data_IF_175625246611
#
_entry.id   IF_175625246611
#
_cell.length_a   1.000
_cell.length_b   1.000
_cell.length_c   1.000
_cell.angle_alpha   90.00
_cell.angle_beta   90.00
_cell.angle_gamma   90.00
#
_symmetry.space_group_name_H-M   'P 1'
#
loop_
_entity.id
_entity.type
_entity.pdbx_description
1 polymer ?
#
# COMPACT_ATOMS: atom_id res chain seq x y z
N UNK A 1 27.57 -9.74 23.09
CA UNK A 1 27.75 -8.44 21.69
C UNK A 1 27.02 -8.95 20.69
N UNK A 2 25.71 -9.33 20.39
CA UNK A 2 25.06 -9.97 19.74
C UNK A 2 25.06 -8.33 18.79
N UNK A 3 25.73 -8.94 17.25
CA UNK A 3 26.16 -7.38 16.02
C UNK A 3 24.52 -7.38 15.85
N UNK A 4 23.84 -5.96 15.56
CA UNK A 4 22.35 -5.81 15.14
C UNK A 4 22.03 -6.50 13.50
N UNK A 5 20.72 -7.17 13.59
CA UNK A 5 20.59 -7.46 11.99
C UNK A 5 20.21 -6.56 11.55
N UNK A 6 20.94 -6.01 10.04
CA UNK A 6 20.51 -4.61 9.76
C UNK A 6 19.20 -5.09 8.85
N UNK A 7 18.37 -4.11 8.68
CA UNK A 7 17.06 -4.04 7.74
C UNK A 7 16.89 -2.74 7.26
N UNK A 8 16.43 -2.53 5.91
CA UNK A 8 16.42 -1.58 5.07
C UNK A 8 14.65 -1.50 4.93
N UNK A 9 14.09 -0.19 5.25
CA UNK A 9 12.65 -0.11 4.67
C UNK A 9 12.63 1.02 3.73
N UNK A 10 12.29 1.05 2.51
CA UNK A 10 12.40 1.92 1.36
C UNK A 10 10.89 2.89 1.61
N UNK A 11 10.66 4.16 1.52
CA UNK A 11 9.74 4.80 1.15
C UNK A 11 9.71 5.52 -0.80
N UNK A 12 8.78 4.95 -1.03
CA UNK A 12 8.83 5.28 -2.61
C UNK A 12 8.93 7.35 -2.57
N UNK A 13 9.91 7.24 -3.13
CA UNK A 13 9.36 9.16 -3.35
C UNK A 13 9.61 9.70 -4.36
N UNK A 14 8.78 9.10 -5.67
CA UNK A 14 8.67 9.92 -7.01
C UNK A 14 7.58 10.46 -6.71
N UNK A 15 6.53 11.07 -6.19
CA UNK A 15 5.43 11.57 -5.40
C UNK A 15 4.61 11.34 -4.33
N UNK A 16 4.18 11.73 -3.82
CA UNK A 16 3.07 12.07 -2.82
C UNK A 16 3.71 11.93 -1.07
N UNK A 17 3.17 11.18 -0.15
CA UNK A 17 2.84 12.08 1.01
C UNK A 17 4.26 10.71 1.91
N UNK A 18 5.51 10.74 1.11
CA UNK A 18 6.40 9.90 1.37
C UNK A 18 7.35 10.30 2.96
N UNK A 19 7.32 11.73 3.11
CA UNK A 19 8.23 12.36 4.16
C UNK A 19 7.40 11.77 5.53
N UNK A 20 6.14 12.13 5.28
CA UNK A 20 5.28 11.63 6.69
C UNK A 20 5.92 9.94 6.95
N UNK A 21 5.20 9.06 6.16
CA UNK A 21 5.49 7.82 6.15
C UNK A 21 6.93 7.39 6.68
N UNK A 22 8.49 8.37 6.01
CA UNK A 22 9.32 8.29 6.95
C UNK A 22 9.13 8.39 8.78
N UNK A 23 9.11 10.21 8.30
CA UNK A 23 8.93 10.29 10.09
C UNK A 23 8.22 9.80 10.64
N UNK A 24 6.67 8.92 10.67
CA UNK A 24 6.41 7.96 11.01
C UNK A 24 6.80 6.93 11.83
N UNK A 25 7.67 5.82 10.52
CA UNK A 25 8.69 4.86 11.07
C UNK A 25 9.69 5.63 11.86
N UNK A 26 10.06 6.41 11.43
CA UNK A 26 11.21 6.91 12.70
C UNK A 26 10.90 7.18 14.50
N UNK A 27 10.16 7.96 14.27
CA UNK A 27 9.04 8.32 15.59
C UNK A 27 8.72 6.69 16.10
N UNK A 28 8.61 5.45 15.62
CA UNK A 28 8.02 4.43 16.07
C UNK A 28 9.58 4.03 16.39
N UNK A 29 10.06 4.30 15.96
CA UNK A 29 11.45 2.93 16.15
C UNK A 29 12.23 3.90 17.07
N UNK A 30 12.22 5.54 17.43
CA UNK A 30 12.87 6.38 18.51
C UNK A 30 11.82 6.18 19.96
N UNK A 31 10.98 5.81 19.69
CA UNK A 31 9.90 5.49 20.97
C UNK A 31 10.01 4.27 21.76
N UNK A 32 10.65 2.99 20.98
CA UNK A 32 10.69 1.51 21.38
C UNK A 32 12.00 1.12 21.15
N UNK A 33 12.84 2.02 21.73
CA UNK A 33 14.54 1.33 21.27
C UNK A 33 14.83 0.21 21.71
N UNK A 34 14.28 -0.23 22.71
CA UNK A 34 14.61 -1.75 23.42
C UNK A 34 14.01 -2.68 22.53
N UNK A 35 12.83 -2.11 22.10
CA UNK A 35 11.68 -3.47 21.02
C UNK A 35 12.81 -3.78 19.92
N UNK A 36 13.41 -2.71 19.60
CA UNK A 36 14.02 -3.08 18.36
C UNK A 36 15.24 -2.75 18.60
N UNK A 37 16.01 -3.27 19.72
CA UNK A 37 17.59 -2.90 19.56
C UNK A 37 18.37 -4.46 19.47
N UNK A 38 17.79 -5.35 18.71
CA UNK A 38 18.13 -6.73 17.85
C UNK A 38 18.33 -6.44 16.37
N UNK A 39 17.82 -4.98 15.83
CA UNK A 39 17.95 -4.82 14.71
C UNK A 39 18.88 -3.30 14.34
N UNK A 40 19.20 -3.25 13.08
CA UNK A 40 19.70 -2.14 12.85
C UNK A 40 18.73 -1.41 11.44
N UNK A 41 17.78 -0.75 12.00
CA UNK A 41 16.38 -0.56 11.02
C UNK A 41 17.00 1.04 10.67
N UNK A 42 16.76 1.06 8.74
CA UNK A 42 17.28 2.03 8.25
C UNK A 42 15.94 2.53 7.15
N UNK A 43 15.39 3.73 7.40
CA UNK A 43 14.79 4.32 6.37
C UNK A 43 15.06 4.89 5.35
N UNK A 44 15.12 4.84 4.10
CA UNK A 44 15.21 5.42 2.86
C UNK A 44 14.49 5.68 2.19
N UNK A 45 14.58 7.24 1.54
CA UNK A 45 13.29 7.53 0.51
C UNK A 45 14.05 6.73 -0.05
N UNK A 46 13.25 6.35 -1.39
CA UNK A 46 13.43 5.32 -2.78
C UNK A 46 13.37 5.98 -4.07
N UNK A 47 14.27 6.61 -4.77
CA UNK A 47 13.84 7.40 -6.41
C UNK A 47 14.65 6.68 -7.05
N UNK A 48 15.92 5.89 -6.55
CA UNK A 48 16.77 5.32 -8.02
C UNK A 48 16.61 3.56 -7.49
N UNK A 49 16.61 2.65 -8.98
CA UNK A 49 17.74 1.26 -8.73
C UNK A 49 18.04 1.12 -7.16
N UNK A 50 19.58 2.21 -7.50
CA UNK A 50 20.52 1.90 -6.50
C UNK A 50 19.80 1.96 -4.99
N UNK A 51 18.55 2.84 -4.43
CA UNK A 51 17.96 3.25 -3.60
C UNK A 51 17.12 1.58 -3.26
N UNK A 52 16.39 1.47 -4.47
CA UNK A 52 15.75 0.14 -3.84
C UNK A 52 16.22 -1.30 -4.12
N UNK A 53 17.18 -1.55 -4.63
CA UNK A 53 17.96 -2.83 -4.74
C UNK A 53 18.64 -2.56 -2.82
N UNK A 54 18.88 -1.40 -2.33
CA UNK A 54 19.24 -1.90 -0.49
C UNK A 54 17.85 -2.36 0.08
N UNK A 55 16.67 -2.06 0.08
CA UNK A 55 15.32 -2.14 0.20
C UNK A 55 14.85 -3.92 0.67
N UNK A 56 14.77 -4.03 1.90
CA UNK A 56 14.25 -5.41 2.57
C UNK A 56 12.84 -5.34 2.37
N UNK A 57 12.21 -3.64 2.51
CA UNK A 57 10.99 -3.55 2.40
C UNK A 57 10.28 -2.47 1.73
N UNK A 58 9.60 -2.46 0.83
CA UNK A 58 9.21 -1.19 0.45
C UNK A 58 7.34 -0.76 1.01
N UNK A 59 7.36 0.88 1.49
CA UNK A 59 6.45 1.58 1.45
C UNK A 59 6.00 2.34 -0.65
N UNK A 60 4.56 2.37 -0.57
CA UNK A 60 4.17 2.93 -1.94
C UNK A 60 3.60 3.83 -0.95
N UNK A 61 3.72 5.45 -1.01
CA UNK A 61 2.43 6.47 -0.53
C UNK A 61 1.61 6.53 -1.63
N UNK A 62 0.84 6.81 -0.52
CA UNK A 62 -0.80 7.90 -1.15
C UNK A 62 -0.12 9.05 -2.15
N UNK A 63 -1.07 9.61 -2.49
CA UNK A 63 -0.23 10.64 -4.17
C UNK A 63 -0.96 10.42 -5.20
N UNK A 64 -0.75 10.96 -6.06
CA UNK A 64 -1.57 10.58 -7.56
C UNK A 64 -0.68 9.58 -8.73
N UNK A 65 -1.38 8.46 -8.50
CA UNK A 65 -1.05 7.35 -8.77
C UNK A 65 -0.58 6.96 -10.43
N UNK A 66 -1.25 7.80 -11.26
CA UNK A 66 -1.07 8.28 -12.72
C UNK A 66 0.71 8.80 -12.72
N UNK A 67 0.68 10.23 -12.04
CA UNK A 67 1.95 10.59 -12.15
C UNK A 67 2.96 10.00 -11.54
N UNK A 68 2.64 9.18 -10.25
CA UNK A 68 4.02 8.40 -10.00
C UNK A 68 3.99 6.93 -10.65
N UNK A 69 3.39 6.24 -11.64
CA UNK A 69 3.18 5.66 -12.90
C UNK A 69 4.32 6.05 -14.38
N UNK A 70 3.99 7.38 -14.48
CA UNK A 70 4.67 8.09 -15.19
C UNK A 70 6.29 8.31 -15.25
N UNK A 71 6.50 9.23 -13.81
CA UNK A 71 7.47 9.05 -13.55
C UNK A 71 8.43 7.78 -13.25
N UNK A 72 7.66 6.80 -12.97
CA UNK A 72 8.38 5.62 -12.75
C UNK A 72 9.06 4.89 -13.93
N UNK A 73 7.96 5.25 -14.99
CA UNK A 73 8.24 4.90 -16.29
C UNK A 73 9.70 6.19 -17.18
N UNK A 74 9.49 7.11 -16.83
CA UNK A 74 10.62 8.29 -17.48
C UNK A 74 11.74 7.47 -17.01
N UNK A 75 12.27 7.16 -15.61
CA UNK A 75 13.42 7.23 -14.70
C UNK A 75 13.66 5.59 -14.83
N UNK A 76 13.05 5.08 -15.63
CA UNK A 76 13.34 3.26 -15.89
C UNK A 76 13.30 2.98 -14.80
N UNK A 77 12.13 3.11 -13.47
CA UNK A 77 12.55 2.35 -11.96
C UNK A 77 11.24 1.68 -12.31
N UNK A 78 10.22 1.58 -13.28
CA UNK A 78 8.76 0.59 -13.59
C UNK A 78 9.22 -0.43 -13.51
N UNK A 79 10.06 -1.21 -14.14
CA UNK A 79 10.77 -2.74 -14.38
C UNK A 79 11.38 -3.13 -13.06
N UNK A 80 12.38 -1.95 -11.95
CA UNK A 80 12.83 -2.74 -11.21
C UNK A 80 11.85 -2.66 -9.50
N UNK A 81 10.65 -1.76 -9.67
CA UNK A 81 9.64 -2.35 -8.97
C UNK A 81 8.61 -3.14 -9.38
N UNK A 82 8.16 -3.56 -10.47
CA UNK A 82 7.91 -5.08 -10.72
C UNK A 82 8.53 -5.93 -10.35
N UNK A 83 9.81 -5.75 -10.62
CA UNK A 83 11.04 -7.51 -10.27
C UNK A 83 10.81 -7.33 -8.51
N UNK A 84 10.80 -6.14 -7.87
CA UNK A 84 10.57 -5.97 -6.61
C UNK A 84 9.10 -6.59 -5.96
N UNK A 85 8.26 -6.10 -6.61
CA UNK A 85 6.68 -6.49 -6.25
C UNK A 85 7.09 -7.96 -6.42
N UNK A 86 7.30 -9.00 -7.13
CA UNK A 86 7.34 -10.63 -7.70
C UNK A 86 8.43 -10.80 -6.55
N UNK A 87 8.80 -10.32 -6.01
CA UNK A 87 9.77 -11.11 -5.02
C UNK A 87 8.92 -11.49 -3.68
N UNK A 88 8.77 -13.14 -3.75
CA UNK A 88 7.97 -13.81 -2.47
C UNK A 88 8.81 -13.33 -1.36
N UNK A 89 10.19 -12.76 -0.69
CA UNK A 89 10.55 -12.17 0.43
C UNK A 89 10.94 -10.57 0.44
N UNK A 90 10.24 -10.24 -0.55
CA UNK A 90 10.32 -8.76 0.21
C UNK A 90 8.68 -8.62 0.50
N UNK A 91 8.39 -7.66 1.34
CA UNK A 91 7.02 -6.92 1.84
C UNK A 91 6.98 -5.53 1.64
N UNK A 92 5.74 -4.86 1.19
CA UNK A 92 5.38 -4.12 0.34
C UNK A 92 3.89 -3.65 1.35
N UNK A 93 3.68 -2.24 1.10
CA UNK A 93 2.83 -1.30 1.99
C UNK A 93 2.56 -0.62 0.82
N UNK A 94 1.13 -0.59 0.03
CA UNK A 94 0.62 0.36 -0.68
C UNK A 94 -0.60 1.21 -0.04
N UNK A 95 -0.47 2.66 0.34
CA UNK A 95 -1.56 3.12 1.14
C UNK A 95 -1.88 4.29 -0.18
N UNK A 96 -3.56 4.17 -0.61
CA UNK A 96 -4.13 4.75 -1.21
C UNK A 96 -3.61 4.55 -2.73
N UNK A 97 -2.91 6.25 -3.43
CA UNK A 97 -2.31 5.67 -4.93
C UNK A 97 -1.44 4.68 -4.70
N UNK A 98 -0.79 4.07 -3.40
CA UNK A 98 0.17 3.11 -3.87
C UNK A 98 -0.86 1.32 -4.09
N UNK A 99 -1.93 1.49 -3.18
CA UNK A 99 -2.93 0.70 -3.71
C UNK A 99 -3.61 0.20 -4.85
N UNK A 100 -3.85 1.36 -5.99
CA UNK A 100 -3.94 1.49 -6.87
C UNK A 100 -2.94 0.84 -7.92
N UNK A 101 -1.45 1.49 -7.55
CA UNK A 101 -0.48 0.97 -8.29
C UNK A 101 -0.07 -0.25 -8.17
N UNK A 102 -0.33 -1.19 -6.85
CA UNK A 102 -0.13 -2.84 -6.72
C UNK A 102 -1.23 -3.31 -6.99
N UNK A 103 -2.64 -2.74 -7.53
CA UNK A 103 -3.53 -3.38 -7.99
C UNK A 103 -3.19 -4.22 -9.37
N UNK A 104 -3.91 -5.31 -9.52
CA UNK A 104 -3.77 -5.98 -11.07
C UNK A 104 -4.46 -5.55 -12.20
N UNK A 105 -5.87 -5.09 -11.52
CA UNK A 105 -6.68 -4.20 -12.40
C UNK A 105 -6.97 -3.00 -11.57
N UNK A 106 -7.47 -1.67 -12.56
CA UNK A 106 -7.29 -0.38 -12.67
C UNK A 106 -8.90 0.09 -13.11
N UNK A 107 -9.99 0.29 -12.38
CA UNK A 107 -11.12 0.95 -13.50
C UNK A 107 -11.24 2.38 -13.01
N UNK A 108 -11.55 3.29 -14.04
CA UNK A 108 -11.41 4.47 -14.15
C UNK A 108 -10.12 4.87 -13.72
N UNK A 109 -9.19 4.23 -15.18
CA UNK A 109 -7.97 4.63 -14.96
C UNK A 109 -7.45 5.51 -16.34
N UNK A 110 -6.63 6.54 -15.97
CA UNK A 110 -6.38 7.90 -16.61
C UNK A 110 -5.16 6.88 -18.04
N UNK A 111 -5.28 7.88 -18.91
CA UNK A 111 -4.70 7.52 -19.87
C UNK A 111 -3.15 7.18 -20.11
N UNK A 112 -2.77 6.26 -20.27
CA UNK A 112 -1.18 5.67 -20.15
C UNK A 112 -0.91 5.03 -18.83
N UNK A 113 -2.22 5.41 -17.92
CA UNK A 113 -1.58 4.78 -16.62
C UNK A 113 -1.13 3.42 -16.69
N UNK A 114 -0.47 2.92 -15.70
CA UNK A 114 0.51 1.68 -15.13
C UNK A 114 0.21 1.14 -13.64
N UNK A 115 0.31 -0.03 -13.80
CA UNK A 115 -0.01 -0.77 -12.42
C UNK A 115 1.01 -1.88 -12.30
N UNK A 116 1.99 -2.00 -10.99
CA UNK A 116 3.11 -3.21 -10.90
C UNK A 116 2.15 -3.98 -10.75
N UNK A 117 1.18 -4.16 -10.28
CA UNK A 117 0.57 -5.58 -9.71
C UNK A 117 0.79 -5.65 -8.40
N UNK A 118 0.46 -7.41 -8.47
CA UNK A 118 1.08 -8.15 -7.04
C UNK A 118 -0.15 -8.18 -6.05
N UNK A 119 -1.02 -7.17 -5.86
CA UNK A 119 -2.51 -7.51 -5.20
C UNK A 119 -3.46 -8.04 -6.81
N UNK A 120 -3.71 -9.34 -6.33
CA UNK A 120 -4.77 -9.75 -7.38
C UNK A 120 -6.38 -9.32 -6.92
N UNK A 121 -6.62 -8.08 -7.07
CA UNK A 121 -7.50 -6.91 -7.09
C UNK A 121 -7.84 -6.47 -8.10
N UNK A 122 -8.81 -5.83 -8.09
CA UNK A 122 -9.38 -4.66 -8.88
C UNK A 122 -9.87 -3.72 -8.45
N UNK A 123 -9.60 -2.44 -8.35
CA UNK A 123 -9.27 -1.17 -7.68
C UNK A 123 -10.28 0.17 -8.88
N UNK A 124 -11.09 0.46 -7.90
CA UNK A 124 -11.83 1.36 -8.76
C UNK A 124 -11.09 2.94 -8.34
N UNK A 125 -10.80 3.74 -9.01
CA UNK A 125 -10.13 5.04 -8.69
C UNK A 125 -11.40 6.28 -8.11
N UNK A 126 -11.28 7.43 -7.03
CA UNK A 126 -12.13 8.05 -6.78
C UNK A 126 -13.78 7.23 -6.46
N UNK A 127 -13.49 6.15 -5.96
CA UNK A 127 -15.02 5.44 -5.98
C UNK A 127 -16.11 6.03 -4.52
N UNK A 128 -15.72 7.11 -3.98
CA UNK A 128 -16.29 7.89 -3.09
C UNK A 128 -17.36 8.79 -3.65
N UNK A 129 -17.69 9.20 -4.39
CA UNK A 129 -18.66 9.44 -5.46
C UNK A 129 -18.00 11.29 -4.77
N UNK A 130 -18.57 12.20 -5.55
CA UNK A 130 -18.17 13.78 -6.24
C UNK A 130 -18.59 14.64 -4.45
N UNK A 131 -19.81 14.14 -4.00
CA UNK A 131 -20.06 14.96 -2.87
C UNK A 131 -18.97 14.80 -1.60
N UNK A 132 -18.00 13.51 -1.40
CA UNK A 132 -17.39 13.09 -0.16
C UNK A 132 -16.35 13.07 -0.44
N UNK A 133 -15.43 14.10 -1.42
CA UNK A 133 -14.21 13.76 -1.69
C UNK A 133 -13.83 13.48 -0.78
N UNK A 134 -13.23 14.12 0.34
CA UNK A 134 -12.54 13.81 1.76
C UNK A 134 -13.64 13.58 2.63
N UNK A 135 -13.01 12.76 3.14
CA UNK A 135 -13.61 12.17 4.60
C UNK A 135 -12.91 11.52 5.96
N UNK A 136 -13.14 11.62 7.32
CA UNK A 136 -12.18 11.65 8.45
C UNK A 136 -13.29 10.50 9.34
N UNK A 137 -13.04 8.88 9.95
CA UNK A 137 -13.51 8.83 11.07
C UNK A 137 -12.63 7.72 11.72
N UNK A 138 -13.07 7.58 13.17
CA UNK A 138 -12.23 6.28 13.72
C UNK A 138 -12.95 5.21 13.35
N UNK A 139 -12.28 4.21 13.30
CA UNK A 139 -12.25 3.14 12.63
C UNK A 139 -11.78 2.06 14.04
N UNK A 140 -12.43 0.95 14.33
CA UNK A 140 -11.93 -0.05 14.84
C UNK A 140 -10.99 -1.45 13.90
N UNK A 141 -9.62 -1.47 14.07
CA UNK A 141 -8.54 -2.30 13.22
C UNK A 141 -8.32 -3.51 13.87
N UNK A 142 -8.45 -2.86 15.62
CA UNK A 142 -8.53 -4.40 16.38
C UNK A 142 -8.34 -6.18 16.02
N UNK A 143 -9.17 -6.21 15.13
CA UNK A 143 -9.20 -7.49 14.39
C UNK A 143 -7.74 -8.03 13.56
N UNK A 144 -6.91 -7.13 13.48
CA UNK A 144 -5.48 -7.17 12.53
C UNK A 144 -4.41 -6.67 13.73
N UNK A 145 -4.83 -5.47 13.86
CA UNK A 145 -3.73 -4.67 14.96
C UNK A 145 -4.51 -4.80 16.34
N UNK A 146 -3.76 -5.27 16.99
CA UNK A 146 -3.71 -5.17 18.78
C UNK A 146 -3.76 -3.95 19.61
N UNK A 147 -5.02 -3.84 19.92
CA UNK A 147 -5.18 -2.17 20.48
C UNK A 147 -5.28 -1.34 19.59
N UNK A 148 -5.74 -1.19 18.14
CA UNK A 148 -6.14 -0.47 17.53
C UNK A 148 -8.11 0.29 17.43
N UNK A 149 -8.47 0.23 18.16
CA UNK A 149 -9.85 -0.06 18.54
C UNK A 149 -10.21 1.17 17.63
N UNK A 150 -9.41 2.39 18.25
CA UNK A 150 -10.30 3.64 17.47
C UNK A 150 -8.93 4.41 17.09
N UNK A 151 -8.52 4.23 15.43
CA UNK A 151 -7.72 4.64 14.65
C UNK A 151 -7.88 5.83 14.39
N UNK A 152 -8.09 7.09 13.94
CA UNK A 152 -8.52 7.97 13.03
C UNK A 152 -7.80 7.81 11.46
N UNK A 153 -9.05 7.65 10.85
CA UNK A 153 -8.65 7.33 9.43
C UNK A 153 -9.24 8.12 8.14
N UNK A 154 -8.27 8.95 8.03
CA UNK A 154 -8.16 9.69 6.27
C UNK A 154 -8.33 9.14 5.79
N UNK A 155 -9.55 9.15 4.72
CA UNK A 155 -10.08 9.47 3.36
C UNK A 155 -10.10 9.98 2.35
N UNK A 156 -9.19 10.69 1.57
CA UNK A 156 -8.59 11.52 0.64
C UNK A 156 -8.58 10.97 -0.95
N UNK A 157 -9.89 11.30 -1.79
CA UNK A 157 -10.40 10.93 -2.60
C UNK A 157 -9.98 8.97 -2.88
N UNK A 158 -10.41 8.62 -1.79
CA UNK A 158 -9.33 7.39 -1.65
C UNK A 158 -10.03 6.23 -2.55
N UNK A 159 -9.05 5.41 -3.28
CA UNK A 159 -9.66 4.30 -3.74
C UNK A 159 -10.91 3.50 -3.09
N UNK A 160 -11.02 2.50 -3.73
CA UNK A 160 -11.86 1.09 -3.19
C UNK A 160 -11.57 -0.11 -4.57
N UNK A 161 -11.09 -1.35 -3.83
CA UNK A 161 -11.32 -2.34 -4.25
C UNK A 161 -12.64 -2.93 -4.41
N UNK A 162 -12.57 -3.46 -5.60
CA UNK A 162 -14.42 -3.32 -6.07
C UNK A 162 -14.31 -5.23 -6.23
N UNK A 163 -13.38 -5.84 -6.13
CA UNK A 163 -13.39 -7.19 -6.83
C UNK A 163 -12.40 -7.56 -6.31
N UNK A 164 -11.95 -8.91 -5.33
CA UNK A 164 -11.28 -10.21 -5.39
C UNK A 164 -10.47 -10.62 -6.58
N UNK A 165 -9.97 -10.90 -7.09
CA UNK A 165 -9.92 -11.74 -8.48
C UNK A 165 -9.16 -13.20 -8.53
N UNK A 166 -9.55 -13.99 -9.19
CA UNK A 166 -9.35 -15.54 -9.01
C UNK A 166 -8.08 -15.42 -8.86
N UNK A 167 -7.19 -16.25 -8.17
CA UNK A 167 -5.83 -16.91 -8.53
C UNK A 167 -5.82 -17.39 -9.87
N UNK A 168 -4.84 -16.95 -10.55
CA UNK A 168 -4.30 -17.28 -11.79
C UNK A 168 -5.39 -16.85 -13.45
N UNK A 169 -6.50 -15.80 -12.80
CA UNK A 169 -7.57 -15.81 -13.45
C UNK A 169 -7.20 -15.11 -14.61
N UNK A 170 -6.64 -15.40 -16.24
CA UNK A 170 -6.84 -15.17 -17.37
C UNK A 170 -7.58 -13.88 -17.02
N UNK A 171 -7.86 -12.89 -18.20
CA UNK A 171 -8.57 -11.92 -18.36
C UNK A 171 -9.61 -11.82 -19.27
N UNK A 172 -10.47 -11.66 -18.43
CA UNK A 172 -12.02 -11.85 -18.71
C UNK A 172 -11.84 -9.97 -20.25
N UNK A 173 -12.75 -10.75 -20.91
CA UNK A 173 -12.73 -8.44 -21.92
C UNK A 173 -14.26 -7.77 -20.91
N UNK A 174 -13.97 -6.93 -20.76
CA UNK A 174 -14.44 -5.82 -19.86
C UNK A 174 -14.98 -4.83 -20.57
N UNK A 175 -16.46 -4.29 -20.71
CA UNK A 175 -16.70 -3.40 -21.14
C UNK A 175 -16.14 -2.12 -21.17
N UNK A 176 -15.59 -1.77 -19.58
CA UNK A 176 -14.97 -0.48 -19.64
C UNK A 176 -13.48 -0.70 -19.46
N UNK A 177 -12.81 0.83 -19.53
CA UNK A 177 -11.85 1.05 -19.70
C UNK A 177 -10.95 0.57 -18.52
N UNK A 178 -10.65 -0.61 -17.93
CA UNK A 178 -9.75 -1.57 -17.21
C UNK A 178 -8.20 -1.40 -17.34
N UNK A 179 -7.46 -0.72 -17.07
CA UNK A 179 -6.07 -0.83 -17.21
C UNK A 179 -5.80 -2.11 -16.03
N UNK A 180 -4.66 -3.07 -16.50
CA UNK A 180 -4.12 -4.24 -16.45
C UNK A 180 -2.93 -3.95 -16.14
N UNK A 181 -2.22 -4.85 -15.27
CA UNK A 181 -1.02 -5.03 -15.12
C UNK A 181 -0.30 -5.71 -16.38
N UNK A 182 1.13 -5.63 -16.74
CA UNK A 182 1.68 -6.01 -17.77
C UNK A 182 2.70 -7.03 -16.87
N UNK A 183 2.81 -7.75 -15.51
CA UNK A 183 2.96 -8.37 -15.12
C UNK A 183 2.39 -9.36 -14.90
N UNK A 184 3.35 -10.94 -15.31
CA UNK A 184 2.56 -12.46 -14.91
C UNK A 184 3.24 -12.74 -14.03
N UNK A 185 3.67 -11.91 -12.80
CA UNK A 185 3.60 -12.61 -11.06
C UNK A 185 2.41 -13.11 -10.97
N UNK A 186 2.42 -14.47 -10.38
CA UNK A 186 1.06 -14.39 -9.55
C UNK A 186 1.29 -14.57 -8.21
N UNK A 187 1.12 -13.89 -7.15
CA UNK A 187 0.91 -13.74 -5.56
C UNK A 187 0.46 -15.44 -5.33
N UNK A 188 0.89 -16.10 -5.15
CA UNK A 188 0.42 -17.50 -4.48
C UNK A 188 -0.09 -17.40 -3.21
N UNK A 189 -0.61 -16.84 -2.32
CA UNK A 189 -0.96 -16.68 -0.84
C UNK A 189 -2.53 -15.87 -1.82
N UNK A 190 -4.13 -16.55 -0.78
CA UNK A 190 -4.94 -15.84 -0.75
C UNK A 190 -5.14 -14.32 -0.58
N UNK A 191 -5.68 -13.68 -1.37
CA UNK A 191 -6.03 -12.31 -0.88
C UNK A 191 -7.09 -12.54 0.60
N UNK A 192 -6.87 -11.86 1.83
CA UNK A 192 -7.51 -11.24 2.55
C UNK A 192 -8.08 -10.02 2.44
N UNK A 193 -8.87 -9.79 3.35
CA UNK A 193 -10.11 -8.75 3.47
C UNK A 193 -9.97 -8.64 4.97
N UNK A 194 -8.82 -7.67 5.26
CA UNK A 194 -8.27 -6.90 6.78
C UNK A 194 -9.72 -6.29 6.81
N UNK A 195 -10.47 -5.63 6.28
CA UNK A 195 -11.22 -4.13 6.43
C UNK A 195 -12.11 -4.01 5.62
N UNK A 196 -13.40 -3.56 5.91
CA UNK A 196 -14.74 -3.43 4.88
C UNK A 196 -15.58 -2.27 5.73
N UNK A 197 -15.44 -1.25 5.21
CA UNK A 197 -15.78 0.21 5.64
C UNK A 197 -17.57 0.13 5.20
N UNK A 198 -18.25 0.10 6.57
CA UNK A 198 -19.79 0.03 6.39
C UNK A 198 -20.54 1.53 6.29
N UNK A 199 -21.46 1.19 5.14
CA UNK A 199 -22.72 2.43 5.81
C UNK A 199 -22.03 3.94 5.65
N UNK A 200 -20.70 3.96 5.11
CA UNK A 200 -20.22 5.76 4.65
C UNK A 200 -20.70 6.79 4.37
N UNK A 201 -21.81 6.43 3.26
CA UNK A 201 -22.80 7.72 3.05
C UNK A 201 -24.37 7.72 3.37
N UNK A 202 -24.11 6.99 4.37
CA UNK A 202 -25.66 5.73 5.30
C UNK A 202 -26.70 5.45 4.11
N UNK A 203 -25.89 4.61 3.19
CA UNK A 203 -26.45 3.76 2.64
C UNK A 203 -26.21 2.33 2.76
N UNK A 204 -26.93 1.12 2.69
CA UNK A 204 -26.35 -0.15 3.00
C UNK A 204 -25.03 -0.43 1.63
N UNK A 205 -23.63 -0.35 2.57
CA UNK A 205 -22.83 -0.56 1.54
C UNK A 205 -21.44 -1.32 2.10
N UNK A 206 -21.03 -1.83 2.01
CA UNK A 206 -19.65 -2.33 1.99
C UNK A 206 -18.41 -1.97 1.17
N UNK A 207 -17.56 -1.15 1.10
CA UNK A 207 -16.49 -1.02 0.55
C UNK A 207 -14.83 -1.97 1.27
N UNK A 208 -14.54 -2.81 0.48
CA UNK A 208 -13.42 -3.01 1.14
C UNK A 208 -11.86 -2.26 0.86
N UNK A 209 -11.08 -1.24 2.03
CA UNK A 209 -10.54 -0.63 2.23
C UNK A 209 -9.07 -0.91 2.67
N UNK A 210 -9.25 -2.27 3.21
CA UNK A 210 -7.80 -2.94 3.76
C UNK A 210 -7.91 -4.40 3.21
N UNK A 211 -6.69 -4.98 2.46
CA UNK A 211 -6.47 -6.65 1.90
C UNK A 211 -5.02 -6.61 2.67
N UNK A 212 -5.11 -8.29 2.50
CA UNK A 212 -3.38 -8.91 2.66
C UNK A 212 -3.05 -9.89 1.36
N UNK A 213 -2.29 -9.82 0.85
CA UNK A 213 -2.10 -11.15 0.19
C UNK A 213 -0.27 -11.39 0.61
N UNK A 214 -0.23 -12.29 1.54
CA UNK A 214 0.89 -12.66 1.80
C UNK A 214 1.52 -11.98 2.35
N UNK A 215 2.99 -10.86 1.46
CA UNK A 215 3.94 -9.81 2.39
C UNK A 215 3.49 -8.27 1.41
N UNK A 216 2.31 -8.86 0.82
CA UNK A 216 1.84 -7.39 0.17
C UNK A 216 0.65 -6.47 1.16
N UNK A 217 0.66 -5.51 1.54
CA UNK A 217 -0.50 -5.05 2.51
C UNK A 217 -1.09 -3.34 1.18
N UNK A 218 -2.22 -3.52 1.42
CA UNK A 218 -2.79 -2.55 0.42
C UNK A 218 -3.66 -2.07 1.68
N UNK A 219 -3.82 -0.50 1.42
CA UNK A 219 -5.50 0.44 2.50
C UNK A 219 -5.60 1.25 1.83
N UNK A 220 -6.58 1.67 1.49
CA UNK A 220 -7.40 2.56 0.80
C UNK A 220 -6.98 4.17 1.62
N UNK A 221 -6.83 4.38 2.68
CA UNK A 221 -6.60 5.88 3.51
C UNK A 221 -5.56 5.72 4.16
N UNK A 222 -5.24 6.96 4.05
CA UNK A 222 -3.49 7.54 4.36
C UNK A 222 -3.71 7.84 6.32
N UNK A 223 -2.49 6.56 7.01
CA UNK A 223 -2.31 6.45 8.06
C UNK A 223 -1.24 7.53 8.24
N UNK A 224 -0.41 7.85 7.05
CA UNK A 224 0.40 8.76 7.44
C UNK A 224 -0.16 10.30 8.12
N UNK A 225 -1.02 10.20 7.60
CA UNK A 225 -2.06 11.55 7.43
C UNK A 225 -2.34 11.83 9.30
N UNK A 226 -3.04 10.54 9.87
CA UNK A 226 -2.98 10.50 11.16
C UNK A 226 -2.02 10.85 12.02
N UNK A 227 -2.80 10.99 13.29
CA UNK A 227 -1.75 11.60 14.49
C UNK A 227 -1.58 10.38 15.37
N UNK A 228 -1.27 8.88 14.57
CA UNK A 228 -1.44 7.59 15.41
C UNK A 228 -0.52 6.76 14.11
N UNK A 229 0.57 6.48 14.89
CA UNK A 229 1.75 5.26 14.78
C UNK A 229 1.48 4.04 14.28
N UNK A 230 0.34 2.97 15.01
CA UNK A 230 -0.12 2.17 15.52
C UNK A 230 -0.11 1.10 14.15
N UNK A 231 -0.46 1.36 12.57
CA UNK A 231 -0.07 1.34 11.23
C UNK A 231 1.48 1.27 11.15
N UNK A 232 1.77 1.56 11.72
CA UNK A 232 3.42 1.84 11.27
C UNK A 232 4.32 1.05 11.91
N UNK A 233 4.10 1.11 12.97
CA UNK A 233 4.56 0.04 14.14
C UNK A 233 4.10 -1.33 13.80
N UNK A 234 2.95 -1.78 12.92
CA UNK A 234 2.31 -2.94 13.12
C UNK A 234 3.09 -3.56 11.83
N UNK A 235 3.15 -2.67 11.02
CA UNK A 235 3.94 -3.02 9.60
C UNK A 235 5.63 -3.06 10.19
N UNK A 236 6.01 -2.10 10.64
CA UNK A 236 7.38 -2.97 11.10
C UNK A 236 7.45 -4.28 11.74
N UNK A 237 6.35 -4.87 12.80
CA UNK A 237 6.27 -5.99 13.15
C UNK A 237 6.37 -7.19 12.95
N UNK A 238 5.04 -6.87 11.99
CA UNK A 238 4.65 -8.12 11.00
C UNK A 238 4.84 -8.28 9.49
N UNK A 239 5.06 -7.51 9.09
CA UNK A 239 6.03 -7.01 7.83
C UNK A 239 7.43 -6.78 7.22
N UNK A 240 8.22 -6.48 8.30
CA UNK A 240 9.44 -6.16 8.47
C UNK A 240 10.71 -6.59 8.90
N UNK A 241 10.11 -7.40 10.22
CA UNK A 241 10.95 -7.96 10.85
C UNK A 241 10.95 -9.48 10.94
#
# INVERSE_FOLDING_TARGET
MTIPKPVTLGVLALQGAFREHINYFKSVIEQDEEKYSNYSINIIAVRTKEDLDKCDSLVIPGGESSSMSYIAERTNLLPHLCKFVSNESKSIWGTCAGLIFLAKEIENAVENQTCLGGLDIQVSRNAFGRQVDSFEQKLDFSGFIPGCDSFPTIFIRAPVVTKILPNGAESGSSPNKIVRSKSNYHNKAPVEVLYKLHNYDGKENELIVAVRQGRILGTSFHPELSDDNRFHQWFIDEFVL
#
